data_IF_323598923821
#
_entry.id   IF_323598923821
#
_cell.length_a   1.000
_cell.length_b   1.000
_cell.length_c   1.000
_cell.angle_alpha   90.00
_cell.angle_beta   90.00
_cell.angle_gamma   90.00
#
_symmetry.space_group_name_H-M   'P 1'
#
loop_
_entity.id
_entity.type
_entity.pdbx_description
1 polymer ?
#
# COMPACT_ATOMS: atom_id res chain seq x y z
N UNK A 1 -13.20 -37.78 -28.99
CA UNK A 1 -13.45 -37.44 -27.96
C UNK A 1 -12.16 -37.43 -27.20
N UNK A 2 -11.40 -36.53 -27.49
CA UNK A 2 -9.87 -36.59 -26.94
C UNK A 2 -9.49 -35.40 -25.68
N UNK A 3 -9.70 -35.47 -24.50
CA UNK A 3 -9.68 -34.09 -23.52
C UNK A 3 -8.17 -34.02 -23.50
N UNK A 4 -7.72 -33.52 -24.27
CA UNK A 4 -6.24 -32.59 -24.17
C UNK A 4 -6.40 -31.96 -22.67
N UNK A 5 -5.98 -32.80 -21.77
CA UNK A 5 -5.83 -32.15 -20.41
C UNK A 5 -4.34 -31.40 -20.41
N UNK A 6 -4.05 -30.16 -20.72
CA UNK A 6 -3.29 -29.24 -21.29
C UNK A 6 -2.84 -28.95 -19.37
N UNK A 7 -2.09 -29.52 -19.36
CA UNK A 7 -1.03 -30.04 -17.85
C UNK A 7 -0.53 -28.72 -17.87
N UNK A 8 -1.14 -27.86 -16.97
CA UNK A 8 -0.21 -26.57 -16.48
C UNK A 8 0.71 -27.16 -15.82
N UNK A 9 2.11 -26.26 -16.16
CA UNK A 9 3.14 -26.20 -15.80
C UNK A 9 3.39 -25.28 -14.72
N UNK A 10 2.68 -25.38 -13.25
CA UNK A 10 2.72 -24.59 -12.40
C UNK A 10 4.60 -24.70 -11.81
N UNK A 11 4.67 -23.39 -12.18
CA UNK A 11 6.49 -23.33 -11.55
C UNK A 11 5.65 -22.93 -10.02
N UNK A 12 5.91 -23.98 -9.18
CA UNK A 12 6.29 -23.11 -7.50
C UNK A 12 7.63 -22.56 -7.41
N UNK A 13 7.81 -21.18 -7.01
CA UNK A 13 8.69 -21.01 -6.15
C UNK A 13 9.52 -21.87 -5.33
N UNK A 14 10.68 -21.52 -5.48
CA UNK A 14 11.80 -22.67 -4.49
C UNK A 14 11.62 -21.85 -3.12
N UNK A 15 11.78 -20.72 -3.03
CA UNK A 15 11.08 -19.89 -1.22
C UNK A 15 10.47 -18.37 -1.86
N UNK A 16 9.65 -18.63 -0.20
CA UNK A 16 8.28 -17.80 0.26
C UNK A 16 9.52 -16.52 1.42
N UNK A 17 8.97 -15.89 1.19
CA UNK A 17 9.70 -14.63 2.27
C UNK A 17 8.11 -14.37 3.36
N UNK A 18 8.13 -15.08 4.15
CA UNK A 18 6.73 -14.44 5.16
C UNK A 18 6.32 -13.04 5.37
N UNK A 19 5.30 -13.16 4.61
CA UNK A 19 4.39 -11.00 4.99
C UNK A 19 4.56 -10.82 6.16
N UNK A 20 4.43 -11.80 7.74
CA UNK A 20 4.92 -10.85 9.23
C UNK A 20 6.31 -11.19 8.94
N UNK A 21 7.18 -11.92 9.37
CA UNK A 21 8.22 -12.13 9.99
C UNK A 21 9.64 -11.77 9.09
N UNK A 22 8.75 -11.94 7.53
CA UNK A 22 10.41 -11.62 6.70
C UNK A 22 11.20 -12.47 6.43
N UNK A 23 11.43 -14.11 7.47
CA UNK A 23 12.07 -15.22 7.16
C UNK A 23 11.49 -15.85 5.84
N UNK A 24 12.81 -15.90 5.31
CA UNK A 24 12.92 -16.57 3.94
C UNK A 24 12.95 -18.02 4.32
N UNK A 25 12.37 -18.68 3.91
CA UNK A 25 12.40 -20.20 3.92
C UNK A 25 12.04 -21.16 2.78
N UNK A 26 12.56 -22.42 2.66
CA UNK A 26 12.37 -23.06 1.21
C UNK A 26 10.30 -23.37 1.18
N UNK A 27 9.89 -23.48 -0.06
CA UNK A 27 8.42 -23.87 0.05
C UNK A 27 8.30 -25.58 0.95
N UNK A 28 9.58 -26.40 0.66
CA UNK A 28 9.19 -27.71 1.74
C UNK A 28 8.69 -27.38 3.24
N UNK A 29 9.88 -26.71 3.54
CA UNK A 29 9.29 -26.48 5.10
C UNK A 29 8.37 -25.88 5.47
N UNK A 30 7.25 -25.01 4.36
CA UNK A 30 6.31 -24.70 5.29
C UNK A 30 5.57 -26.11 5.85
N UNK A 31 4.68 -25.12 6.90
CA UNK A 31 4.03 -25.88 7.86
C UNK A 31 2.12 -26.17 7.64
N UNK A 32 1.62 -26.94 7.91
CA UNK A 32 0.25 -26.89 7.82
C UNK A 32 -0.60 -26.61 9.30
N UNK A 33 -1.83 -26.22 9.46
CA UNK A 33 -2.49 -25.75 10.45
C UNK A 33 -3.44 -27.24 10.22
N UNK A 34 -3.72 -27.50 11.56
CA UNK A 34 -4.25 -28.74 11.81
C UNK A 34 -6.08 -28.28 11.84
N UNK A 35 -6.73 -28.87 11.68
CA UNK A 35 -8.40 -28.95 11.62
C UNK A 35 -8.66 -29.46 12.88
N UNK A 36 -8.19 -30.70 13.58
CA UNK A 36 -9.27 -31.36 14.24
C UNK A 36 -9.28 -30.99 15.62
N UNK A 37 -10.32 -30.50 15.96
CA UNK A 37 -10.53 -29.70 17.65
C UNK A 37 -9.42 -30.23 18.39
N UNK A 38 -8.97 -31.31 18.42
CA UNK A 38 -7.64 -32.04 20.42
C UNK A 38 -6.77 -31.62 19.56
N UNK A 39 -6.23 -30.68 18.33
CA UNK A 39 -4.71 -30.58 18.08
C UNK A 39 -4.86 -28.74 18.14
N UNK A 40 -5.41 -28.63 19.53
CA UNK A 40 -4.79 -27.54 19.73
C UNK A 40 -3.35 -27.21 20.44
N UNK A 41 -2.77 -26.31 20.87
CA UNK A 41 -1.23 -25.59 21.39
C UNK A 41 -0.39 -25.30 20.55
N UNK A 42 -0.32 -24.56 19.70
CA UNK A 42 0.89 -23.89 19.53
C UNK A 42 1.73 -23.44 19.83
N UNK A 43 3.12 -23.85 20.01
CA UNK A 43 4.28 -23.28 20.46
C UNK A 43 4.39 -21.92 20.55
N UNK A 44 4.08 -20.95 19.64
CA UNK A 44 4.26 -19.67 18.84
C UNK A 44 3.61 -19.04 19.33
N UNK A 45 1.77 -19.80 19.35
CA UNK A 45 1.08 -18.88 19.20
C UNK A 45 -0.09 -18.62 20.33
N UNK A 46 0.36 -20.02 20.97
CA UNK A 46 -0.28 -20.55 22.29
C UNK A 46 -1.66 -21.49 22.31
N UNK A 47 -1.80 -21.87 23.54
CA UNK A 47 -3.09 -22.96 23.48
C UNK A 47 -4.51 -22.73 22.85
N UNK A 48 -4.34 -21.58 22.30
CA UNK A 48 -5.69 -21.78 21.91
C UNK A 48 -5.84 -21.75 20.21
N UNK A 49 -4.55 -21.90 19.41
CA UNK A 49 -4.36 -22.12 18.70
C UNK A 49 -4.10 -23.39 17.96
N UNK A 50 -4.51 -23.98 16.91
CA UNK A 50 -4.46 -24.73 16.40
C UNK A 50 -2.73 -25.27 16.01
N UNK A 51 -2.65 -26.38 16.34
CA UNK A 51 -1.15 -26.66 15.94
C UNK A 51 -0.63 -26.76 15.18
N UNK A 52 0.36 -26.36 14.58
CA UNK A 52 0.86 -26.24 12.68
C UNK A 52 1.84 -27.60 13.02
N UNK A 53 1.91 -27.91 11.98
CA UNK A 53 2.37 -29.64 11.41
C UNK A 53 3.12 -29.67 10.54
N UNK A 54 4.01 -30.76 10.20
CA UNK A 54 4.66 -30.94 9.08
C UNK A 54 4.25 -32.25 8.57
N UNK A 55 3.48 -32.30 7.30
CA UNK A 55 2.56 -33.08 6.71
C UNK A 55 3.27 -34.40 6.15
N UNK A 56 2.81 -35.62 6.50
CA UNK A 56 3.57 -36.85 6.06
C UNK A 56 2.81 -37.13 5.18
N UNK A 57 1.72 -36.98 5.26
CA UNK A 57 0.63 -37.40 4.41
C UNK A 57 -0.49 -36.61 4.00
N UNK A 58 -1.03 -37.19 2.14
CA UNK A 58 -1.98 -36.57 1.68
C UNK A 58 -2.83 -37.07 1.45
N UNK A 59 -3.96 -36.25 0.81
CA UNK A 59 -5.40 -37.07 -0.08
C UNK A 59 -4.95 -36.73 -1.26
N UNK A 60 -6.04 -37.71 -2.42
CA UNK A 60 -5.62 -37.34 -3.90
C UNK A 60 -5.57 -36.36 -4.20
N UNK A 61 -6.58 -34.99 -3.63
CA UNK A 61 -6.24 -33.56 -4.08
C UNK A 61 -4.93 -33.16 -3.38
N UNK A 62 -4.24 -33.61 -2.86
CA UNK A 62 -3.29 -32.84 -2.08
C UNK A 62 -3.10 -32.11 -1.26
N UNK A 63 -4.47 -32.84 -0.23
CA UNK A 63 -5.02 -31.71 1.05
C UNK A 63 -3.60 -32.42 2.09
N UNK A 64 -3.28 -31.60 3.15
CA UNK A 64 -2.33 -31.88 4.03
C UNK A 64 -3.42 -33.24 4.70
N UNK A 65 -2.98 -34.36 5.22
CA UNK A 65 -3.66 -34.85 6.58
C UNK A 65 -3.08 -34.62 7.83
N UNK A 66 -3.48 -33.86 8.78
CA UNK A 66 -3.49 -34.31 10.27
C UNK A 66 -3.32 -35.28 10.97
N UNK A 67 -2.36 -35.08 12.07
CA UNK A 67 -2.24 -36.27 12.69
C UNK A 67 -3.59 -37.43 13.19
N UNK A 68 -4.74 -36.69 13.89
CA UNK A 68 -5.77 -37.03 13.95
C UNK A 68 -6.87 -37.75 12.09
N UNK A 69 -5.96 -37.50 11.19
CA UNK A 69 -7.05 -37.59 9.87
C UNK A 69 -7.71 -36.98 9.52
N UNK A 70 -7.75 -35.39 9.57
CA UNK A 70 -8.26 -34.64 8.80
C UNK A 70 -7.62 -34.32 7.90
N UNK A 71 -8.27 -33.31 6.73
CA UNK A 71 -7.69 -33.05 5.54
C UNK A 71 -7.33 -31.41 6.00
N UNK A 72 -6.28 -30.76 5.86
CA UNK A 72 -6.04 -29.49 6.05
C UNK A 72 -5.23 -28.54 4.87
N UNK A 73 -5.80 -27.35 4.61
CA UNK A 73 -5.80 -26.75 3.14
C UNK A 73 -5.00 -25.18 3.88
N UNK A 74 -4.94 -25.00 5.03
CA UNK A 74 -4.45 -24.13 5.81
C UNK A 74 -2.41 -24.13 5.92
N UNK A 75 -2.11 -22.91 5.36
CA UNK A 75 -0.34 -22.81 5.51
C UNK A 75 -0.01 -22.05 6.60
N UNK A 76 0.86 -22.53 7.43
CA UNK A 76 2.02 -21.60 8.30
C UNK A 76 3.54 -21.26 8.23
N UNK A 77 3.80 -20.15 8.48
CA UNK A 77 5.67 -19.99 8.49
C UNK A 77 5.49 -21.04 9.74
N UNK A 78 7.33 -21.59 9.00
CA UNK A 78 7.75 -22.07 9.92
C UNK A 78 8.68 -21.68 10.97
N UNK A 79 8.75 -20.25 11.19
CA UNK A 79 9.44 -19.45 11.85
C UNK A 79 8.71 -18.89 12.69
N UNK A 80 7.43 -18.21 12.37
CA UNK A 80 6.66 -17.50 12.98
C UNK A 80 5.04 -18.28 13.68
N UNK A 81 4.82 -18.94 12.83
CA UNK A 81 3.82 -19.97 12.57
C UNK A 81 2.55 -19.38 12.15
N UNK A 82 2.18 -18.26 12.12
CA UNK A 82 1.34 -17.17 11.59
C UNK A 82 0.87 -17.86 10.58
N UNK A 83 -0.24 -17.43 10.03
CA UNK A 83 -0.80 -18.11 8.70
C UNK A 83 -0.23 -17.71 7.27
N UNK A 84 -0.47 -18.12 6.38
CA UNK A 84 0.57 -17.53 5.19
C UNK A 84 -0.38 -18.06 4.05
N UNK A 85 -1.10 -17.47 3.41
CA UNK A 85 -1.90 -17.08 2.18
C UNK A 85 -1.64 -17.97 1.23
N UNK A 86 -2.20 -18.68 -0.01
CA UNK A 86 -1.68 -19.41 -0.89
C UNK A 86 -1.15 -17.97 -1.63
N UNK A 87 -1.71 -17.24 -1.97
CA UNK A 87 -0.61 -16.18 -2.60
C UNK A 87 0.67 -15.92 -2.64
N UNK A 88 0.88 -16.38 -1.62
CA UNK A 88 2.23 -15.85 -1.10
C UNK A 88 3.65 -16.99 -1.59
N UNK A 89 2.79 -18.12 -1.93
CA UNK A 89 3.30 -19.53 -2.45
C UNK A 89 3.61 -19.46 -4.01
N UNK A 90 2.12 -19.17 -4.43
CA UNK A 90 1.87 -18.61 -6.22
C UNK A 90 2.70 -17.69 -6.42
N UNK A 91 2.66 -16.03 -5.95
CA UNK A 91 3.00 -15.10 -6.61
C UNK A 91 4.42 -14.60 -5.87
N UNK A 92 5.02 -13.53 -6.42
CA UNK A 92 5.89 -13.10 -5.58
C UNK A 92 5.50 -11.68 -4.85
N UNK A 93 5.63 -11.83 -3.96
CA UNK A 93 5.50 -10.94 -2.90
C UNK A 93 6.13 -9.54 -3.09
N UNK A 94 5.34 -8.19 -3.54
CA UNK A 94 6.24 -6.65 -3.59
C UNK A 94 6.08 -6.13 -2.38
N UNK A 95 7.02 -5.40 -1.43
CA UNK A 95 6.73 -5.16 -0.37
C UNK A 95 6.77 -3.70 -0.37
N UNK A 96 5.84 -2.92 -0.11
CA UNK A 96 5.59 -1.49 -0.10
C UNK A 96 5.71 -1.39 1.37
N UNK A 97 6.31 -0.17 2.11
CA UNK A 97 6.73 0.37 3.37
C UNK A 97 5.61 1.74 3.06
N UNK A 98 5.05 2.08 4.09
CA UNK A 98 4.25 3.26 3.91
C UNK A 98 5.21 3.72 5.18
N UNK A 99 5.64 5.25 5.39
CA UNK A 99 6.51 5.84 6.04
C UNK A 99 5.81 7.68 6.36
N UNK A 100 5.14 7.83 7.68
CA UNK A 100 5.42 9.15 7.38
C UNK A 100 5.18 9.06 8.84
N UNK A 101 4.50 10.97 9.27
CA UNK A 101 4.29 11.27 10.12
C UNK A 101 3.21 11.18 11.13
N UNK A 102 2.96 10.99 12.24
CA UNK A 102 1.46 10.72 12.74
C UNK A 102 0.92 12.16 12.43
N UNK A 103 -0.61 11.72 12.28
CA UNK A 103 -1.76 12.08 11.34
C UNK A 103 -1.21 13.05 10.02
N UNK A 104 -0.64 12.58 9.25
CA UNK A 104 -0.40 12.87 7.81
C UNK A 104 -1.42 12.51 6.74
N UNK A 105 -2.31 11.51 7.42
CA UNK A 105 -3.32 10.75 6.74
C UNK A 105 -3.37 9.42 6.05
N UNK A 106 -2.38 8.45 6.53
CA UNK A 106 -1.65 7.43 6.22
C UNK A 106 -2.99 6.15 5.86
N UNK A 107 -3.61 6.07 6.68
CA UNK A 107 -5.11 5.04 6.97
C UNK A 107 -6.00 5.71 5.29
N UNK A 108 -6.01 6.93 5.67
CA UNK A 108 -6.94 7.48 4.76
C UNK A 108 -6.33 7.61 3.70
N UNK A 109 -5.04 7.70 3.50
CA UNK A 109 -4.57 7.28 2.12
C UNK A 109 -4.54 5.46 1.51
N UNK A 110 -4.10 5.05 2.36
CA UNK A 110 -4.43 3.43 1.87
C UNK A 110 -5.62 3.23 1.94
N UNK A 111 -6.88 3.21 2.13
CA UNK A 111 -7.76 3.32 2.23
C UNK A 111 -8.58 3.75 0.83
N UNK A 112 -8.27 5.19 0.53
CA UNK A 112 -8.55 5.47 -0.91
C UNK A 112 -7.45 4.78 -2.00
N UNK A 113 -6.23 4.50 -1.57
CA UNK A 113 -5.41 4.40 -2.75
C UNK A 113 -5.93 2.82 -3.57
N UNK A 114 -6.30 1.71 -2.24
CA UNK A 114 -7.16 0.52 -2.14
C UNK A 114 -8.46 0.62 -3.06
N UNK A 115 -9.13 1.37 -2.64
CA UNK A 115 -10.64 1.99 -3.60
C UNK A 115 -9.93 2.11 -4.43
N UNK A 116 -9.45 3.10 -5.00
CA UNK A 116 -9.15 3.56 -6.38
C UNK A 116 -8.32 2.55 -7.23
N UNK A 117 -7.54 1.71 -6.71
CA UNK A 117 -7.17 0.72 -7.65
C UNK A 117 -7.77 -0.38 -8.12
N UNK A 118 -8.71 -0.75 -7.27
CA UNK A 118 -9.85 -1.92 -7.92
C UNK A 118 -10.52 -1.30 -8.68
N UNK A 119 -10.61 0.20 -8.72
CA UNK A 119 -11.55 0.70 -9.63
C UNK A 119 -10.79 0.86 -11.15
N UNK A 120 -10.30 1.25 -10.90
CA UNK A 120 -9.00 1.76 -11.55
C UNK A 120 -8.33 0.45 -12.77
N UNK A 121 -7.60 -0.55 -11.95
CA UNK A 121 -6.76 -1.42 -12.52
C UNK A 121 -7.81 -2.47 -13.59
N UNK A 122 -8.85 -2.57 -12.94
CA UNK A 122 -9.65 -3.96 -13.63
C UNK A 122 -10.37 -3.34 -15.04
N UNK A 123 -11.01 -2.01 -14.59
CA UNK A 123 -11.49 -0.80 -16.15
C UNK A 123 -10.46 -0.38 -16.98
N UNK A 124 -9.07 -0.29 -16.54
CA UNK A 124 -8.55 0.43 -17.69
C UNK A 124 -7.32 -0.60 -18.25
N UNK A 125 -7.03 -0.97 -16.80
CA UNK A 125 -5.63 -1.88 -17.19
C UNK A 125 -5.80 -3.25 -17.25
N UNK A 126 -6.94 -3.66 -17.59
CA UNK A 126 -7.29 -5.46 -17.55
C UNK A 126 -6.72 -6.15 -16.51
N UNK A 127 -5.94 -5.74 -15.32
CA UNK A 127 -5.57 -6.25 -14.12
C UNK A 127 -6.38 -6.58 -13.02
N UNK A 128 -6.88 -7.34 -12.82
CA UNK A 128 -7.32 -7.99 -10.96
C UNK A 128 -6.57 -7.61 -9.91
N UNK A 129 -7.02 -6.87 -9.51
CA UNK A 129 -6.74 -6.48 -7.78
C UNK A 129 -7.84 -6.94 -6.95
N UNK A 130 -7.48 -7.87 -6.20
CA UNK A 130 -8.06 -8.81 -5.39
C UNK A 130 -8.14 -8.80 -4.24
N UNK A 131 -8.60 -9.00 -3.02
CA UNK A 131 -8.04 -9.18 -1.24
C UNK A 131 -7.70 -10.68 -1.10
N UNK A 132 -6.27 -10.80 -0.60
CA UNK A 132 -5.20 -12.16 -0.91
C UNK A 132 -6.12 -12.49 0.59
N UNK A 133 -6.27 -11.85 1.75
CA UNK A 133 -6.43 -12.58 2.83
C UNK A 133 -7.78 -11.69 3.58
N UNK A 134 -8.64 -12.08 3.47
CA UNK A 134 -10.15 -10.85 4.16
C UNK A 134 -9.65 -11.20 5.60
N UNK A 135 -9.03 -11.76 6.42
CA UNK A 135 -8.84 -11.57 8.20
C UNK A 135 -7.92 -10.57 7.92
N UNK A 136 -6.78 -10.90 7.41
CA UNK A 136 -5.72 -9.49 7.47
C UNK A 136 -6.02 -8.39 6.93
N UNK A 137 -7.34 -8.16 6.55
CA UNK A 137 -7.58 -7.00 5.45
C UNK A 137 -8.88 -6.46 6.17
N UNK A 138 -9.75 -7.11 6.54
CA UNK A 138 -10.96 -6.73 7.73
C UNK A 138 -11.03 -5.04 7.84
N UNK A 139 -9.77 -4.62 8.68
CA UNK A 139 -9.79 -3.46 8.73
C UNK A 139 -9.95 -2.22 7.99
N UNK A 140 -9.32 -2.86 6.41
CA UNK A 140 -9.11 -2.29 5.64
C UNK A 140 -10.79 -2.25 4.93
N UNK A 141 -11.45 -3.24 4.87
CA UNK A 141 -12.54 -3.42 4.04
C UNK A 141 -13.46 -2.71 5.33
N UNK A 142 -13.67 -2.08 6.51
CA UNK A 142 -14.23 -1.52 7.41
C UNK A 142 -13.89 -0.13 7.01
N UNK A 143 -12.84 -0.33 6.60
CA UNK A 143 -12.59 1.63 6.59
C UNK A 143 -12.69 2.22 4.79
N UNK A 144 -12.99 1.07 4.37
CA UNK A 144 -13.79 1.72 3.03
C UNK A 144 -15.38 1.51 2.72
N UNK A 145 -15.75 0.47 3.82
CA UNK A 145 -16.61 0.38 4.51
C UNK A 145 -17.55 2.01 4.54
N UNK A 146 -16.72 2.28 5.68
CA UNK A 146 -17.15 3.44 6.66
C UNK A 146 -17.41 5.29 5.43
N UNK A 147 -15.74 5.24 4.62
CA UNK A 147 -15.64 6.22 3.15
C UNK A 147 -16.39 6.48 2.42
N UNK A 148 -16.49 5.10 1.67
CA UNK A 148 -17.18 4.66 0.35
C UNK A 148 -18.20 3.70 -0.33
N UNK A 149 -18.97 3.23 1.05
CA UNK A 149 -19.55 2.31 1.18
C UNK A 149 -20.88 2.97 2.66
N UNK A 150 -20.71 3.92 3.01
CA UNK A 150 -21.44 3.83 3.35
C UNK A 150 -22.96 4.63 3.35
N UNK A 151 -23.86 3.65 3.76
CA UNK A 151 -25.24 4.31 2.95
C UNK A 151 -25.89 5.71 3.91
N UNK A 152 -24.94 6.00 4.93
CA UNK A 152 -25.70 7.78 5.37
C UNK A 152 -24.51 8.61 4.78
N UNK A 153 -24.83 8.79 3.68
CA UNK A 153 -23.78 9.45 2.78
C UNK A 153 -23.53 11.32 3.18
N UNK A 154 -24.79 11.71 4.08
CA UNK A 154 -24.21 12.80 4.80
C UNK A 154 -23.85 12.88 6.24
N UNK A 155 -23.94 11.75 6.81
CA UNK A 155 -23.15 11.53 8.29
C UNK A 155 -21.94 11.88 8.24
N UNK A 156 -20.98 12.62 9.35
CA UNK A 156 -19.43 12.89 9.29
C UNK A 156 -18.99 11.60 9.94
N UNK A 157 -17.55 10.94 9.29
CA UNK A 157 -17.43 9.62 9.69
C UNK A 157 -15.70 10.14 9.89
N UNK A 158 -15.20 9.54 10.70
CA UNK A 158 -13.71 9.56 10.69
C UNK A 158 -12.86 8.50 11.20
N UNK A 159 -11.65 8.12 10.69
CA UNK A 159 -11.45 6.34 10.40
C UNK A 159 -10.50 6.69 11.78
N UNK A 160 -10.41 5.52 12.48
CA UNK A 160 -9.66 5.42 14.31
C UNK A 160 -8.39 5.74 13.72
N UNK A 161 -7.38 6.20 14.91
CA UNK A 161 -6.04 6.60 14.19
C UNK A 161 -5.50 5.34 15.17
N UNK A 162 -4.35 5.30 13.97
CA UNK A 162 -3.42 3.62 13.98
C UNK A 162 -3.19 3.55 15.79
N UNK A 163 -2.77 2.42 16.27
CA UNK A 163 -2.27 2.38 17.22
C UNK A 163 -0.66 1.38 17.05
N UNK A 164 0.70 1.72 17.95
CA UNK A 164 1.19 1.10 18.04
C UNK A 164 1.26 -0.07 18.90
N UNK A 165 0.11 -0.96 19.15
CA UNK A 165 -0.22 -1.78 19.95
C UNK A 165 -1.56 -2.98 19.35
N UNK A 166 -2.15 -3.99 19.73
CA UNK A 166 -3.24 -3.94 19.68
C UNK A 166 -3.68 -4.66 18.58
N UNK A 167 -5.02 -4.95 17.69
CA UNK A 167 -5.43 -5.43 16.65
C UNK A 167 -4.49 -5.26 15.38
N UNK A 168 -3.35 -4.35 15.29
CA UNK A 168 -2.70 -4.05 14.19
C UNK A 168 -1.60 -5.27 14.58
N UNK A 169 -1.49 -5.60 15.51
CA UNK A 169 0.41 -6.66 15.42
C UNK A 169 -0.14 -7.83 15.66
N UNK A 170 0.18 -8.99 15.40
CA UNK A 170 0.26 -10.44 15.93
C UNK A 170 1.16 -10.82 16.68
N UNK A 171 1.17 -11.25 18.14
CA UNK A 171 2.15 -11.39 19.06
C UNK A 171 2.23 -13.43 18.82
N UNK A 172 3.84 -12.98 18.75
CA UNK A 172 4.46 -14.59 18.61
C UNK A 172 5.67 -14.65 19.64
N UNK A 173 5.55 -15.93 20.50
CA UNK A 173 6.25 -16.64 21.34
C UNK A 173 7.96 -17.07 20.85
N UNK A 174 8.37 -16.58 21.35
CA UNK A 174 9.91 -17.09 21.09
C UNK A 174 10.76 -17.30 22.73
N UNK A 175 10.26 -19.04 22.75
CA UNK A 175 10.56 -19.35 24.33
C UNK A 175 9.83 -18.14 25.08
N UNK A 176 10.54 -17.56 26.12
CA UNK A 176 9.97 -16.51 27.17
C UNK A 176 9.77 -15.03 26.58
N UNK A 177 9.93 -15.16 25.31
CA UNK A 177 9.98 -13.82 25.14
C UNK A 177 8.68 -13.51 24.01
N UNK A 178 7.47 -12.64 24.10
CA UNK A 178 6.70 -12.43 23.16
C UNK A 178 7.03 -11.30 22.06
N UNK A 179 7.35 -11.38 20.72
CA UNK A 179 7.29 -10.50 19.27
C UNK A 179 6.33 -10.08 19.39
N UNK A 180 6.00 -8.82 18.81
CA UNK A 180 4.79 -7.85 17.81
C UNK A 180 5.45 -8.30 16.35
N UNK A 181 4.66 -8.87 15.57
CA UNK A 181 4.64 -8.24 14.09
C UNK A 181 3.66 -7.76 13.39
N UNK A 182 3.97 -6.67 12.85
CA UNK A 182 2.73 -5.50 12.09
C UNK A 182 2.01 -6.70 11.09
N UNK A 183 0.54 -6.46 11.21
CA UNK A 183 0.08 -7.50 10.21
C UNK A 183 -0.01 -6.29 8.85
N UNK A 184 0.70 -6.61 7.73
CA UNK A 184 0.39 -6.13 6.28
C UNK A 184 -1.06 -6.14 5.98
N UNK A 185 -1.28 -5.65 5.03
CA UNK A 185 -2.52 -5.61 3.86
C UNK A 185 -2.50 -6.52 2.65
N UNK A 186 -2.74 -7.37 2.28
CA UNK A 186 -2.48 -8.61 1.25
C UNK A 186 -3.58 -8.42 0.09
N UNK A 187 -2.64 -8.02 -0.97
CA UNK A 187 -3.63 -8.07 -2.39
C UNK A 187 -2.67 -9.00 -3.58
N UNK A 188 -3.66 -9.80 -3.93
CA UNK A 188 -2.83 -10.14 -5.88
C UNK A 188 -3.38 -9.51 -6.74
N UNK A 189 -2.07 -9.08 -7.28
CA UNK A 189 -2.29 -8.28 -9.02
C UNK A 189 -2.20 -9.65 -9.59
N UNK A 190 -2.83 -9.75 -10.38
CA UNK A 190 -2.91 -10.88 -11.75
C UNK A 190 -3.66 -9.83 -12.91
N UNK A 191 -2.81 -10.47 -14.12
CA UNK A 191 -3.36 -10.24 -15.65
C UNK A 191 -4.49 -11.23 -15.86
N UNK A 192 -5.59 -9.92 -16.47
CA UNK A 192 -6.93 -11.24 -16.83
C UNK A 192 -7.04 -11.56 -17.94
N UNK A 193 -8.04 -11.90 -18.22
CA UNK A 193 -8.00 -12.84 -19.89
C UNK A 193 -7.54 -11.90 -20.99
N UNK A 194 -8.54 -10.93 -20.72
CA UNK A 194 -8.39 -9.86 -21.73
C UNK A 194 -7.10 -8.77 -21.72
N UNK A 195 -5.93 -9.21 -20.61
CA UNK A 195 -4.40 -8.60 -20.56
C UNK A 195 -3.83 -9.20 -21.67
N UNK A 196 -3.03 -8.56 -22.79
CA UNK A 196 -2.08 -8.43 -23.61
C UNK A 196 -1.21 -10.27 -22.59
N UNK A 197 -0.37 -9.95 -21.60
CA UNK A 197 0.23 -10.89 -21.15
C UNK A 197 -0.76 -12.20 -20.34
N UNK A 198 -2.00 -12.23 -20.77
CA UNK A 198 -2.82 -13.13 -19.76
C UNK A 198 -1.72 -14.40 -19.33
N UNK A 199 -1.17 -15.28 -20.78
CA UNK A 199 -0.66 -16.17 -20.64
C UNK A 199 0.40 -16.03 -19.54
N UNK A 200 0.85 -15.33 -19.48
CA UNK A 200 2.26 -15.28 -18.18
C UNK A 200 2.09 -14.66 -16.80
N UNK A 201 0.53 -15.20 -16.95
CA UNK A 201 -0.53 -14.64 -15.19
C UNK A 201 0.60 -14.98 -14.15
N UNK A 202 1.02 -16.33 -13.88
CA UNK A 202 1.95 -17.10 -12.94
C UNK A 202 3.38 -16.28 -12.87
N UNK A 203 3.72 -15.62 -13.97
CA UNK A 203 5.11 -15.44 -13.76
C UNK A 203 5.24 -13.48 -13.63
N UNK A 204 3.95 -12.78 -14.05
CA UNK A 204 4.11 -11.75 -14.03
C UNK A 204 2.88 -11.30 -13.03
N UNK A 205 2.11 -12.07 -12.17
CA UNK A 205 1.36 -11.80 -11.28
C UNK A 205 2.31 -11.53 -9.20
N UNK A 206 1.75 -10.87 -9.16
CA UNK A 206 2.37 -10.54 -7.65
C UNK A 206 1.68 -10.88 -6.34
N UNK A 207 1.65 -10.60 -5.43
CA UNK A 207 1.33 -10.32 -4.05
C UNK A 207 1.73 -8.96 -3.07
N UNK A 208 0.77 -8.19 -3.50
CA UNK A 208 1.33 -6.54 -3.01
C UNK A 208 1.26 -6.74 -1.31
N UNK A 209 1.85 -6.59 -0.55
CA UNK A 209 1.94 -6.71 0.93
C UNK A 209 2.27 -5.00 1.26
N UNK A 210 1.56 -4.92 1.49
CA UNK A 210 1.20 -2.82 2.03
C UNK A 210 1.34 -3.00 3.65
N UNK A 211 2.43 -2.56 3.94
CA UNK A 211 3.14 -2.02 5.37
C UNK A 211 2.43 -1.24 5.69
N UNK A 212 1.31 -0.57 7.12
CA UNK A 212 1.24 0.58 7.33
C UNK A 212 1.90 0.43 8.71
N UNK A 213 3.00 1.12 9.10
CA UNK A 213 3.32 1.39 10.55
C UNK A 213 2.53 2.42 11.10
N UNK A 214 2.14 2.54 12.89
CA UNK A 214 2.10 4.09 13.56
C UNK A 214 3.19 5.02 12.71
N UNK A 215 2.69 6.05 12.98
CA UNK A 215 4.14 6.98 12.86
C UNK A 215 4.59 7.29 13.84
N UNK A 216 4.46 7.27 15.15
CA UNK A 216 4.85 7.01 16.62
C UNK A 216 6.29 5.86 16.31
N UNK A 217 6.28 4.93 15.27
CA UNK A 217 6.77 3.85 15.23
C UNK A 217 8.30 4.28 14.74
N UNK A 218 8.20 5.35 13.85
CA UNK A 218 9.51 5.66 13.52
C UNK A 218 9.69 6.97 14.10
N UNK A 219 9.64 7.32 15.21
CA UNK A 219 9.97 8.35 16.24
C UNK A 219 11.45 7.45 16.87
N UNK A 220 12.40 8.64 17.17
CA UNK A 220 13.69 8.05 17.92
C UNK A 220 13.32 6.81 19.25
N UNK A 221 14.20 5.62 19.26
CA UNK A 221 13.84 4.66 20.25
C UNK A 221 12.79 4.12 20.96
N UNK A 222 12.09 4.07 19.58
CA UNK A 222 10.97 3.25 19.89
C UNK A 222 10.87 1.81 18.99
N UNK A 223 12.27 1.52 18.16
CA UNK A 223 12.61 -0.04 17.79
C UNK A 223 13.09 -0.56 18.74
N UNK A 224 12.47 -1.73 19.47
CA UNK A 224 13.32 -3.04 20.50
C UNK A 224 13.22 -4.12 19.98
N UNK A 225 14.03 -4.97 20.25
CA UNK A 225 13.80 -6.28 19.83
C UNK A 225 12.60 -7.45 19.85
N UNK A 226 11.66 -7.27 20.65
CA UNK A 226 10.18 -7.43 20.86
C UNK A 226 9.33 -7.15 19.65
N UNK A 227 9.75 -5.72 19.40
CA UNK A 227 8.72 -4.35 18.59
C UNK A 227 9.43 -4.78 17.03
N UNK A 228 9.80 -5.46 16.48
CA UNK A 228 10.69 -5.26 14.70
C UNK A 228 9.75 -4.79 13.89
N UNK A 229 9.31 -3.85 14.33
CA UNK A 229 7.77 -3.56 13.96
C UNK A 229 8.43 -2.73 12.45
N UNK A 230 9.55 -2.02 11.87
CA UNK A 230 10.53 -1.39 11.07
C UNK A 230 11.75 -2.77 9.78
N UNK A 231 11.52 -3.78 10.58
CA UNK A 231 12.09 -5.00 9.52
C UNK A 231 12.08 -4.91 8.32
N UNK A 232 10.42 -4.92 7.98
CA UNK A 232 10.32 -4.83 6.79
C UNK A 232 10.68 -3.85 5.69
N UNK A 233 10.91 -2.62 6.09
CA UNK A 233 12.17 -1.80 5.29
C UNK A 233 13.09 -2.39 4.56
N UNK A 234 13.85 -3.26 5.02
CA UNK A 234 14.80 -4.18 4.70
C UNK A 234 14.92 -5.18 3.43
N UNK A 235 13.22 -5.05 3.55
CA UNK A 235 12.40 -6.37 2.16
C UNK A 235 11.69 -5.75 1.05
N UNK A 236 11.65 -4.03 1.39
CA UNK A 236 10.59 -3.40 0.68
C UNK A 236 11.38 -3.67 -0.73
N UNK A 237 10.72 -3.68 -1.66
CA UNK A 237 10.39 -3.08 -3.35
C UNK A 237 10.19 -1.56 -3.11
N UNK A 238 9.29 -0.70 -2.60
CA UNK A 238 9.03 0.16 -2.61
C UNK A 238 9.08 1.14 -1.27
N UNK A 239 9.43 2.00 -1.02
CA UNK A 239 9.07 3.10 0.11
C UNK A 239 7.97 4.21 -0.67
N UNK A 240 7.28 4.11 0.71
CA UNK A 240 6.24 5.62 0.10
C UNK A 240 6.00 6.34 1.30
N UNK A 241 6.61 7.57 1.21
CA UNK A 241 6.97 8.70 2.40
C UNK A 241 5.69 9.57 2.14
N UNK A 242 5.18 9.34 2.99
CA UNK A 242 3.53 10.91 3.13
C UNK A 242 4.27 12.02 3.91
N UNK A 243 3.92 13.15 2.83
CA UNK A 243 4.63 14.22 3.54
C UNK A 243 3.53 15.29 3.30
N UNK A 244 3.21 15.63 4.73
CA UNK A 244 1.71 16.50 4.82
C UNK A 244 2.05 17.96 4.93
N UNK A 245 2.29 18.63 3.51
CA UNK A 245 2.59 20.21 3.57
C UNK A 245 1.84 20.87 4.83
N UNK A 246 0.74 20.81 5.00
CA UNK A 246 -0.08 21.35 6.17
C UNK A 246 0.38 21.18 8.04
N UNK A 247 1.08 20.33 8.03
CA UNK A 247 2.06 20.55 9.34
C UNK A 247 3.12 20.84 9.29
N UNK A 248 3.54 21.43 8.14
CA UNK A 248 4.75 22.00 8.26
C UNK A 248 4.78 23.73 8.62
N UNK A 249 4.95 24.75 9.10
CA UNK A 249 4.75 25.79 9.79
C UNK A 249 5.29 26.72 8.21
N UNK A 250 6.02 26.35 7.63
CA UNK A 250 6.89 26.99 6.68
C UNK A 250 5.91 27.51 5.54
N UNK A 251 5.42 25.72 4.94
CA UNK A 251 4.13 25.98 4.25
C UNK A 251 3.02 25.95 4.36
N UNK A 252 2.48 25.89 5.69
CA UNK A 252 1.39 26.59 6.36
C UNK A 252 1.03 28.23 5.73
N UNK A 253 2.11 28.77 6.51
CA UNK A 253 2.38 30.46 6.25
C UNK A 253 2.41 31.03 4.89
N UNK A 254 2.88 30.17 3.77
CA UNK A 254 2.91 30.91 2.32
C UNK A 254 1.50 29.74 1.89
N UNK A 255 0.79 28.97 2.59
CA UNK A 255 -0.71 28.93 1.75
C UNK A 255 -1.62 29.91 2.32
N UNK A 256 -1.10 30.59 3.62
CA UNK A 256 -1.74 31.95 4.27
C UNK A 256 -1.77 33.00 3.22
N UNK A 257 -0.69 33.40 2.96
CA UNK A 257 0.10 34.35 2.19
C UNK A 257 -0.85 34.42 0.32
N UNK A 258 -1.21 33.49 0.10
CA UNK A 258 -1.86 33.26 -1.34
C UNK A 258 -3.29 32.82 -1.48
N UNK A 259 -3.86 33.00 -0.14
CA UNK A 259 -5.46 32.40 0.04
C UNK A 259 -6.21 33.87 0.41
N UNK A 260 -6.13 34.85 -0.42
CA UNK A 260 -7.10 35.97 -0.28
C UNK A 260 -8.44 35.98 -0.16
N UNK A 261 -9.23 34.84 -0.42
CA UNK A 261 -11.06 33.89 -0.11
C UNK A 261 -11.43 32.54 0.40
N UNK A 262 -10.14 31.81 0.29
CA UNK A 262 -10.52 30.34 0.42
C UNK A 262 -10.74 29.50 2.13
N UNK A 263 -12.38 29.39 2.34
CA UNK A 263 -12.90 28.95 3.12
C UNK A 263 -11.60 27.90 4.07
N UNK A 264 -10.94 27.65 3.29
CA UNK A 264 -9.52 26.64 4.00
C UNK A 264 -8.87 26.80 5.43
N UNK A 265 -9.71 27.76 6.26
CA UNK A 265 -9.75 28.27 7.59
C UNK A 265 -9.52 27.36 8.62
N UNK A 266 -10.52 26.20 8.51
CA UNK A 266 -10.79 24.95 9.32
C UNK A 266 -9.14 24.13 9.66
N UNK A 267 -8.72 23.69 8.73
CA UNK A 267 -7.19 23.26 8.53
C UNK A 267 -6.56 23.70 9.33
N UNK A 268 -6.84 25.22 10.09
CA UNK A 268 -5.81 25.63 11.07
C UNK A 268 -6.03 25.13 12.77
N UNK A 269 -6.92 24.55 13.04
CA UNK A 269 -7.81 24.33 14.52
C UNK A 269 -6.89 22.76 14.71
N UNK A 270 -6.14 22.30 13.94
CA UNK A 270 -5.53 20.63 14.17
C UNK A 270 -4.32 20.42 14.03
N UNK A 271 -3.61 21.66 13.82
CA UNK A 271 -1.95 21.40 13.33
C UNK A 271 -1.35 21.70 14.45
N UNK A 272 -0.86 20.69 14.94
CA UNK A 272 0.36 20.29 15.45
C UNK A 272 1.24 20.15 14.81
N UNK A 273 1.91 21.45 14.78
CA UNK A 273 3.46 21.14 13.67
C UNK A 273 4.58 20.60 14.29
N UNK A 274 4.85 19.24 13.07
CA UNK A 274 5.75 18.45 13.45
C UNK A 274 6.63 18.65 12.44
N UNK A 275 8.01 17.84 13.01
CA UNK A 275 9.35 17.92 11.87
C UNK A 275 9.17 16.53 11.06
N UNK A 276 8.31 16.47 10.43
CA UNK A 276 8.22 15.45 9.33
C UNK A 276 9.87 14.98 8.74
N UNK A 277 10.66 15.66 8.53
CA UNK A 277 11.81 15.35 8.26
C UNK A 277 12.36 14.40 9.19
N UNK A 278 12.57 14.40 10.61
CA UNK A 278 12.64 13.34 11.49
C UNK A 278 12.61 12.32 11.32
N UNK A 279 11.37 11.95 10.99
CA UNK A 279 10.30 10.68 10.35
C UNK A 279 11.13 9.91 9.67
N UNK A 280 11.21 10.64 8.27
CA UNK A 280 12.17 10.52 7.10
C UNK A 280 13.44 10.06 7.45
N UNK A 281 14.19 10.95 8.00
CA UNK A 281 15.69 10.57 8.43
C UNK A 281 16.10 9.38 9.37
N UNK A 282 15.05 8.96 10.40
CA UNK A 282 14.91 7.75 11.24
C UNK A 282 14.37 6.80 10.41
N UNK A 283 13.84 6.48 9.37
CA UNK A 283 13.90 5.47 8.84
C UNK A 283 14.96 5.65 7.82
N UNK A 284 15.29 6.57 6.80
CA UNK A 284 16.48 6.93 6.39
C UNK A 284 17.89 5.75 7.23
N UNK A 285 18.17 6.00 8.49
CA UNK A 285 19.20 5.47 9.06
C UNK A 285 18.50 3.97 9.16
N UNK A 286 17.38 3.77 9.40
CA UNK A 286 17.19 2.20 9.50
C UNK A 286 17.42 1.36 8.01
N UNK A 287 16.99 2.02 7.05
CA UNK A 287 17.23 1.42 5.53
C UNK A 287 19.16 1.16 5.81
N UNK A 288 19.51 2.25 5.88
CA UNK A 288 21.00 2.31 6.17
C UNK A 288 21.78 1.14 6.90
N UNK A 289 21.71 0.86 8.15
CA UNK A 289 21.77 0.06 8.75
C UNK A 289 21.22 -1.70 8.16
N UNK A 290 20.40 -1.32 7.67
CA UNK A 290 20.31 -3.07 6.67
C UNK A 290 21.02 -3.71 5.88
N UNK A 291 21.51 -4.88 5.99
CA UNK A 291 22.53 -5.23 5.49
C UNK A 291 22.27 -5.49 3.94
N UNK A 292 20.80 -5.75 3.43
CA UNK A 292 20.38 -5.48 2.23
C UNK A 292 20.64 -4.07 1.31
N UNK A 293 20.90 -3.27 2.25
CA UNK A 293 20.42 -1.75 1.56
C UNK A 293 21.87 -0.93 1.68
N UNK A 294 23.05 -1.22 2.02
CA UNK A 294 24.19 -0.52 2.13
C UNK A 294 24.33 0.36 1.46
N UNK A 295 24.58 0.13 0.39
CA UNK A 295 24.82 1.06 -1.44
C UNK A 295 23.54 1.59 -1.52
N UNK A 296 23.50 2.78 -2.17
CA UNK A 296 22.47 3.27 -2.47
C UNK A 296 22.01 2.72 -4.12
N UNK A 297 22.44 2.33 -4.98
CA UNK A 297 21.69 1.77 -5.78
C UNK A 297 21.20 0.82 -5.77
N UNK A 298 21.52 -0.14 -4.58
CA UNK A 298 20.74 -1.03 -4.37
C UNK A 298 19.39 -0.89 -3.28
N UNK A 299 18.85 0.12 -2.96
CA UNK A 299 18.31 0.76 -2.60
C UNK A 299 16.61 0.93 -3.31
N UNK A 300 15.57 0.20 -2.93
CA UNK A 300 14.20 0.77 -3.19
C UNK A 300 14.35 1.74 -3.75
N UNK A 301 12.88 2.32 -4.56
CA UNK A 301 12.68 3.55 -4.78
C UNK A 301 11.33 4.05 -4.00
N UNK A 302 11.59 5.30 -3.83
CA UNK A 302 10.80 6.38 -2.88
C UNK A 302 9.78 7.20 -3.22
N UNK A 303 8.99 6.73 -3.16
CA UNK A 303 7.78 8.00 -3.69
C UNK A 303 7.59 8.67 -2.26
N UNK A 304 7.85 9.78 -2.60
CA UNK A 304 7.31 11.28 -1.79
C UNK A 304 5.73 11.75 -1.67
N UNK A 305 5.02 11.24 -1.07
CA UNK A 305 3.33 11.58 -1.22
C UNK A 305 2.80 12.01 -0.73
N UNK A 306 2.95 13.64 -1.39
CA UNK A 306 2.63 14.76 -0.84
C UNK A 306 1.22 15.01 -0.49
N UNK A 307 0.99 14.79 0.56
CA UNK A 307 -0.67 14.70 0.79
C UNK A 307 -1.66 16.05 0.89
N UNK A 308 -2.72 15.89 0.96
CA UNK A 308 -3.90 17.04 1.14
C UNK A 308 -3.54 17.66 -0.06
N UNK A 309 -3.43 17.98 -1.09
CA UNK A 309 -2.96 18.37 -2.31
C UNK A 309 -4.38 19.12 -2.72
N UNK A 310 -5.60 18.94 -2.43
CA UNK A 310 -6.98 19.92 -2.04
C UNK A 310 -6.79 20.93 -1.83
N UNK A 311 -5.58 20.95 -0.74
CA UNK A 311 -5.98 22.71 0.35
C UNK A 311 -3.95 22.98 -0.20
N UNK A 312 -3.71 22.87 -0.96
CA UNK A 312 -2.59 23.47 -1.54
C UNK A 312 -2.60 23.37 -3.12
N UNK A 313 -3.47 23.17 -3.62
CA UNK A 313 -3.45 22.53 -5.33
C UNK A 313 -2.80 23.82 -6.31
N UNK A 314 -3.69 25.24 -5.41
CA UNK A 314 -3.08 26.68 -6.14
C UNK A 314 -1.74 26.95 -6.08
N UNK A 315 -0.93 26.28 -5.27
CA UNK A 315 0.53 26.22 -5.05
C UNK A 315 1.41 26.07 -6.27
N UNK A 316 0.12 25.05 -6.95
CA UNK A 316 1.15 24.03 -7.96
C UNK A 316 0.92 24.43 -9.53
N UNK A 317 -0.43 25.88 -10.00
CA UNK A 317 -0.31 26.20 -11.32
C UNK A 317 -0.22 24.71 -12.40
N UNK A 318 -0.98 23.84 -11.71
CA UNK A 318 -1.35 22.73 -12.63
C UNK A 318 -2.41 21.73 -12.42
N UNK A 319 -3.13 21.46 -13.16
CA UNK A 319 -4.39 20.47 -12.59
C UNK A 319 -4.04 19.00 -13.48
N UNK A 320 -4.19 18.50 -12.12
CA UNK A 320 -4.15 16.66 -11.93
C UNK A 320 -4.54 16.40 -12.94
N UNK A 321 -4.89 15.79 -13.85
CA UNK A 321 -5.62 14.95 -14.86
C UNK A 321 -5.24 13.41 -14.75
N UNK A 322 -5.79 12.69 -14.92
CA UNK A 322 -5.66 10.88 -15.33
C UNK A 322 -4.12 10.35 -15.84
N UNK A 323 -3.44 10.13 -15.23
CA UNK A 323 -2.37 9.83 -15.61
C UNK A 323 -2.36 8.93 -16.55
N UNK A 324 -3.16 8.08 -17.33
CA UNK A 324 -2.59 7.17 -17.96
C UNK A 324 -3.65 7.34 -19.13
N UNK A 325 -3.75 6.70 -20.57
CA UNK A 325 -4.43 6.92 -21.46
C UNK A 325 -4.79 5.66 -22.21
N UNK A 326 -5.47 5.37 -23.27
CA UNK A 326 -5.89 4.40 -23.45
C UNK A 326 -5.32 4.06 -24.99
N UNK A 327 -4.50 3.12 -25.04
CA UNK A 327 -3.26 2.68 -25.86
C UNK A 327 -4.18 1.67 -27.32
N UNK A 328 -4.65 2.55 -28.23
CA UNK A 328 -5.30 1.23 -29.16
C UNK A 328 -4.62 -0.09 -29.61
N UNK A 329 -3.64 -0.06 -29.75
CA UNK A 329 -2.35 -0.97 -30.57
C UNK A 329 -2.44 -2.15 -29.08
N UNK A 330 -2.80 -1.58 -28.10
CA UNK A 330 -2.46 -2.82 -26.90
C UNK A 330 -3.84 -3.22 -26.14
N UNK A 331 -5.09 -2.28 -26.53
CA UNK A 331 -6.58 -2.78 -26.57
C UNK A 331 -6.85 -2.31 -24.84
N UNK A 332 -5.88 -1.22 -24.36
CA UNK A 332 -6.19 -1.03 -22.33
C UNK A 332 -5.02 0.31 -22.24
N UNK A 333 -5.05 0.99 -21.22
CA UNK A 333 -4.49 2.09 -20.59
C UNK A 333 -3.04 1.31 -20.69
N UNK A 334 -2.13 2.49 -20.81
CA UNK A 334 -1.15 2.70 -20.25
C UNK A 334 -0.75 3.89 -19.64
N UNK A 335 0.34 4.35 -18.64
CA UNK A 335 0.55 5.11 -17.41
C UNK A 335 1.58 5.97 -18.66
N UNK A 336 1.04 7.19 -18.62
CA UNK A 336 1.79 8.43 -19.29
C UNK A 336 2.47 8.95 -17.95
N UNK A 337 3.77 8.34 -18.14
CA UNK A 337 5.07 8.23 -16.82
C UNK A 337 5.45 9.51 -17.05
N UNK A 338 6.14 10.30 -18.59
CA UNK A 338 6.40 11.88 -18.37
C UNK A 338 5.58 12.96 -17.88
N UNK A 339 4.10 12.48 -17.57
CA UNK A 339 3.14 13.28 -16.65
C UNK A 339 3.44 13.31 -15.52
N UNK A 340 3.31 11.90 -14.35
CA UNK A 340 3.52 11.88 -13.80
C UNK A 340 5.27 12.26 -13.46
N UNK A 341 6.20 12.49 -14.22
CA UNK A 341 7.38 12.75 -13.80
C UNK A 341 7.53 14.50 -13.93
N UNK A 342 6.96 14.82 -15.20
CA UNK A 342 6.29 16.28 -14.78
C UNK A 342 5.90 17.22 -14.03
N UNK A 343 4.78 16.51 -13.19
CA UNK A 343 4.49 17.07 -11.96
C UNK A 343 5.05 16.65 -11.07
N UNK A 344 5.97 15.81 -11.07
CA UNK A 344 6.78 15.50 -9.69
C UNK A 344 8.03 16.73 -10.07
N UNK A 345 8.53 16.97 -10.98
CA UNK A 345 9.55 18.29 -10.77
C UNK A 345 8.57 19.55 -10.75
N UNK A 346 7.24 19.82 -10.94
CA UNK A 346 6.93 21.28 -10.25
C UNK A 346 6.69 20.67 -8.80
N UNK A 347 6.49 19.45 -8.01
CA UNK A 347 6.29 19.69 -6.62
C UNK A 347 7.64 19.55 -5.98
N UNK A 348 8.77 18.83 -6.72
CA UNK A 348 9.58 19.01 -6.27
C UNK A 348 10.54 20.52 -5.90
N UNK A 349 10.16 21.13 -6.86
CA UNK A 349 10.39 22.68 -6.94
C UNK A 349 9.69 23.00 -5.87
N UNK A 350 8.72 22.86 -5.68
CA UNK A 350 7.90 23.90 -4.75
C UNK A 350 8.62 23.51 -3.33
N UNK A 351 8.40 22.15 -3.07
CA UNK A 351 9.21 21.64 -1.57
C UNK A 351 10.43 22.11 -1.44
N UNK A 352 11.36 22.31 -2.76
CA UNK A 352 12.80 22.63 -2.28
C UNK A 352 12.49 23.89 -2.18
N UNK A 353 11.83 24.90 -2.48
CA UNK A 353 11.73 26.07 -1.72
C UNK A 353 11.00 26.30 -0.28
N UNK A 354 10.36 25.44 -0.12
CA UNK A 354 9.57 25.73 1.42
C UNK A 354 10.37 24.60 2.43
N UNK A 355 10.45 23.03 1.86
CA UNK A 355 10.82 22.26 2.84
C UNK A 355 12.33 21.35 2.29
N UNK A 356 13.20 22.46 2.08
CA UNK A 356 14.55 22.12 1.31
C UNK A 356 14.92 20.47 2.04
N UNK A 357 14.92 20.64 2.92
CA UNK A 357 15.19 19.40 3.67
C UNK A 357 14.63 18.59 3.68
N UNK A 358 13.33 18.19 3.35
CA UNK A 358 12.61 17.03 3.00
C UNK A 358 13.13 16.38 1.76
N UNK A 359 13.18 17.47 0.59
CA UNK A 359 13.81 17.27 -0.60
C UNK A 359 15.14 16.35 -0.49
N UNK A 360 16.25 17.04 0.28
CA UNK A 360 17.48 16.75 0.77
C UNK A 360 17.62 14.93 0.80
N UNK A 361 16.34 15.19 2.03
CA UNK A 361 16.81 13.54 3.26
C UNK A 361 16.17 12.01 1.98
N UNK A 362 15.31 12.93 1.35
CA UNK A 362 14.60 11.81 0.39
C UNK A 362 15.82 11.46 -0.94
N UNK A 363 16.50 12.98 -1.36
CA UNK A 363 17.70 12.39 -2.10
C UNK A 363 18.68 11.80 -2.06
N UNK A 364 18.79 11.79 -0.86
CA UNK A 364 19.94 11.53 -0.38
C UNK A 364 19.81 10.21 0.03
N UNK A 365 18.48 9.53 0.54
CA UNK A 365 18.07 8.11 1.11
C UNK A 365 17.86 7.67 -0.40
N UNK A 366 17.49 7.73 -1.95
CA UNK A 366 17.43 7.35 -2.27
C UNK A 366 17.68 7.90 -4.09
N UNK A 367 18.39 6.92 -5.01
CA UNK A 367 18.80 7.12 -6.40
C UNK A 367 17.47 7.67 -7.46
N UNK A 368 16.28 6.66 -6.69
CA UNK A 368 15.30 7.16 -7.66
C UNK A 368 14.23 7.96 -6.89
N UNK A 369 13.47 8.74 -6.69
CA UNK A 369 13.05 9.47 -5.80
C UNK A 369 11.89 10.08 -7.06
N UNK A 370 10.58 10.16 -6.76
CA UNK A 370 9.67 10.83 -7.39
C UNK A 370 8.40 11.41 -6.01
N UNK A 371 8.24 12.68 -6.54
CA UNK A 371 7.40 13.15 -5.63
C UNK A 371 6.09 13.49 -6.30
N UNK A 372 4.69 13.03 -5.58
CA UNK A 372 3.34 12.63 -6.19
C UNK A 372 2.64 13.33 -5.02
N UNK A 373 1.91 14.71 -5.83
CA UNK A 373 0.72 14.80 -5.40
C UNK A 373 -0.33 14.08 -5.29
N UNK A 374 -1.19 13.81 -3.83
CA UNK A 374 -2.72 13.25 -3.57
C UNK A 374 -3.53 13.67 -2.74
N UNK A 375 -4.07 13.47 -2.71
CA UNK A 375 -5.46 13.95 -2.09
C UNK A 375 -6.29 12.92 -1.84
N UNK A 376 -6.42 11.87 -0.15
CA UNK A 376 -6.98 10.65 0.28
C UNK A 376 -8.47 11.24 -0.02
N UNK A 377 -8.98 12.42 1.16
CA UNK A 377 -10.06 12.61 1.09
C UNK A 377 -11.03 13.37 -0.77
N UNK A 378 -10.08 14.31 -1.24
CA UNK A 378 -10.04 15.36 -2.23
C UNK A 378 -10.75 16.86 -1.81
N UNK A 379 -11.46 16.42 -0.12
CA UNK A 379 -11.92 17.49 0.62
C UNK A 379 -11.65 17.73 1.71
N UNK A 380 -11.92 19.08 2.02
CA UNK A 380 -11.68 19.66 3.91
C UNK A 380 -12.75 18.69 4.79
N UNK A 381 -12.07 17.91 5.85
CA UNK A 381 -12.96 17.77 7.17
C UNK A 381 -13.98 19.38 7.59
N UNK A 382 -15.62 18.55 7.56
CA UNK A 382 -16.57 19.47 8.16
C UNK A 382 -16.62 19.35 9.51
N UNK A 383 -17.11 20.22 10.32
CA UNK A 383 -17.56 20.20 11.53
C UNK A 383 -19.13 19.50 11.92
N UNK A 384 -19.46 18.80 13.00
CA UNK A 384 -21.01 18.33 13.28
C UNK A 384 -21.15 19.94 13.77
N UNK A 385 -22.84 19.86 13.52
CA UNK A 385 -23.91 20.82 14.09
C UNK A 385 -23.73 21.68 15.46
N UNK A 386 -23.48 20.37 16.22
CA UNK A 386 -23.14 20.62 17.83
C UNK A 386 -21.70 20.99 17.49
N UNK A 387 -20.75 21.23 17.31
CA UNK A 387 -19.72 21.54 17.27
C UNK A 387 -18.37 20.46 17.78
N UNK A 388 -18.74 19.51 18.33
CA UNK A 388 -18.13 18.70 18.87
C UNK A 388 -17.02 17.87 18.19
N UNK A 389 -17.38 17.45 16.84
CA UNK A 389 -16.65 16.05 16.23
C UNK A 389 -16.35 17.10 14.71
N UNK A 390 -15.05 16.28 14.32
CA UNK A 390 -14.88 16.24 12.68
C UNK A 390 -14.86 15.49 12.32
N UNK A 391 -15.27 15.38 11.08
CA UNK A 391 -14.79 14.28 10.24
C UNK A 391 -15.63 14.31 8.10
N UNK A 392 -15.58 13.41 7.58
CA UNK A 392 -15.80 13.54 6.41
C UNK A 392 -17.01 13.22 5.33
N UNK A 393 -18.02 13.71 5.20
CA UNK A 393 -19.11 12.88 4.71
C UNK A 393 -18.59 12.28 3.46
N UNK A 394 -19.04 11.08 3.73
CA UNK A 394 -18.92 9.79 2.60
C UNK A 394 -19.21 10.72 0.47
N UNK A 395 -20.45 11.23 0.49
CA UNK A 395 -20.93 12.01 -0.72
C UNK A 395 -19.47 12.88 -0.93
N UNK A 396 -19.00 13.42 -0.30
CA UNK A 396 -17.94 14.98 -0.70
C UNK A 396 -16.62 14.05 -0.38
N UNK A 397 -15.98 12.55 -0.78
CA UNK A 397 -15.41 12.20 -0.35
C UNK A 397 -15.05 12.14 -2.10
N UNK A 398 -13.58 12.71 -2.50
CA UNK A 398 -13.48 12.14 -4.01
C UNK A 398 -11.79 12.13 -4.22
N UNK A 399 -11.41 10.92 -3.97
CA UNK A 399 -9.89 11.11 -3.82
C UNK A 399 -9.05 11.66 -5.10
N UNK A 400 -8.23 12.06 -5.17
CA UNK A 400 -7.20 12.93 -6.28
C UNK A 400 -5.93 11.80 -5.90
N UNK A 401 -5.63 11.51 -7.17
CA UNK A 401 -4.16 10.27 -7.84
C UNK A 401 -3.51 9.71 -6.59
N UNK A 402 -4.48 8.92 -6.01
CA UNK A 402 -4.34 8.00 -5.02
C UNK A 402 -3.67 6.88 -5.27
N UNK A 403 -3.79 5.81 -6.52
CA UNK A 403 -3.66 5.00 -7.18
C UNK A 403 -2.35 5.49 -8.07
N UNK A 404 -2.08 6.55 -8.16
CA UNK A 404 -0.94 7.01 -9.23
C UNK A 404 0.39 6.29 -8.66
N UNK A 405 0.80 6.31 -7.21
CA UNK A 405 1.79 6.17 -6.73
C UNK A 405 2.12 4.66 -6.74
N UNK A 406 1.51 3.71 -6.95
CA UNK A 406 1.35 2.21 -7.89
C UNK A 406 1.56 2.07 -8.81
N UNK A 407 0.68 2.52 -9.71
CA UNK A 407 0.51 2.85 -11.01
C UNK A 407 1.88 3.18 -11.55
N UNK A 408 2.52 4.38 -11.40
CA UNK A 408 3.71 4.79 -11.30
C UNK A 408 5.10 3.86 -10.97
N UNK A 409 5.16 3.36 -10.08
CA UNK A 409 6.22 2.33 -9.52
C UNK A 409 5.87 1.04 -10.36
N UNK A 410 4.66 0.47 -10.63
CA UNK A 410 4.32 -1.01 -11.21
C UNK A 410 4.44 -0.65 -13.17
N UNK A 411 4.45 0.63 -13.60
CA UNK A 411 4.77 1.07 -15.34
C UNK A 411 5.93 1.38 -15.14
N UNK A 412 6.93 2.11 -14.00
CA UNK A 412 8.30 2.51 -14.41
C UNK A 412 9.03 1.17 -14.02
N UNK A 413 9.06 0.47 -13.19
CA UNK A 413 10.03 0.28 -12.24
C UNK A 413 9.79 -1.38 -12.22
N UNK A 414 8.72 -1.92 -11.72
CA UNK A 414 8.43 -3.14 -12.16
C UNK A 414 8.28 -3.94 -13.44
N UNK A 415 7.33 -3.18 -14.56
CA UNK A 415 7.31 -3.79 -15.61
C UNK A 415 6.37 -4.95 -15.55
N UNK A 416 5.88 -5.36 -17.22
CA UNK A 416 5.09 -6.22 -17.60
C UNK A 416 3.77 -6.52 -17.25
N UNK A 417 3.29 -6.00 -15.92
CA UNK A 417 1.63 -5.87 -15.68
C UNK A 417 1.24 -4.69 -16.01
N UNK A 418 1.20 -3.50 -15.41
CA UNK A 418 1.42 -2.18 -16.29
C UNK A 418 2.51 -1.75 -17.04
N UNK A 419 1.73 -1.56 -18.25
CA UNK A 419 2.13 -0.59 -19.29
C UNK A 419 2.61 1.09 -19.13
N UNK A 420 3.43 1.19 -20.32
CA UNK A 420 3.57 3.05 -20.44
C UNK A 420 2.72 3.05 -21.83
N UNK A 421 2.13 4.26 -21.76
CA UNK A 421 1.77 4.95 -23.10
C UNK A 421 2.85 6.41 -22.85
N UNK A 422 2.69 6.39 -24.75
CA UNK A 422 3.80 7.69 -25.14
C UNK A 422 2.77 8.69 -24.71
N UNK A 423 3.60 10.20 -24.87
CA UNK A 423 2.85 11.34 -24.62
C UNK A 423 2.35 11.80 -25.74
N UNK A 424 1.19 11.96 -26.11
CA UNK A 424 0.83 12.63 -27.43
C UNK A 424 1.43 14.04 -27.04
N UNK A 425 2.22 14.52 -28.28
CA UNK A 425 2.59 16.23 -28.24
C UNK A 425 1.10 16.85 -28.77
N UNK A 426 0.02 16.64 -29.04
CA UNK A 426 -1.29 16.98 -29.25
C UNK A 426 -2.41 16.38 -28.37
N UNK A 427 -2.77 18.05 -27.79
CA UNK A 427 -4.38 17.61 -27.51
C UNK A 427 -5.70 17.31 -28.67
N UNK A 428 -5.72 15.72 -28.64
CA UNK A 428 -6.36 15.41 -29.70
C UNK A 428 -7.89 15.65 -28.72
N UNK A 429 -8.58 16.17 -28.99
CA UNK A 429 -10.05 16.06 -28.25
C UNK A 429 -10.60 14.65 -28.79
N UNK A 430 -11.31 14.12 -28.09
CA UNK A 430 -12.13 12.86 -28.61
C UNK A 430 -12.97 12.94 -29.75
N UNK A 431 -13.13 12.57 -30.35
CA UNK A 431 -14.13 12.35 -31.92
C UNK A 431 -15.84 11.52 -30.61
N UNK A 432 -16.78 12.80 -30.65
CA UNK A 432 -17.89 12.73 -29.89
C UNK A 432 -18.47 13.40 -29.73
N UNK A 433 -18.42 14.74 -29.23
CA UNK A 433 -18.98 15.63 -28.86
C UNK A 433 -19.75 16.62 -29.71
N UNK A 434 -20.33 16.51 -30.10
CA UNK A 434 -21.37 17.66 -31.37
C UNK A 434 -21.26 18.74 -30.35
N UNK A 435 -21.38 19.86 -31.11
CA UNK A 435 -21.73 21.26 -30.12
C UNK A 435 -23.55 21.20 -30.89
N UNK A 436 -24.32 20.88 -29.95
CA UNK A 436 -26.17 21.19 -29.97
C UNK A 436 -26.16 22.48 -29.28
N UNK A 437 -25.91 23.69 -30.23
CA UNK A 437 -26.47 25.30 -29.95
C UNK A 437 -27.62 25.42 -29.92
N UNK A 438 -27.95 25.45 -28.99
CA UNK A 438 -29.67 26.36 -29.03
C UNK A 438 -29.53 26.73 -27.37
#
# INVERSE_FOLDING_TARGET
MSTTSTKSDYKVRRSILCPHCWHTFPVYDILFIAEHPELLGDPRLGNDYQRRFRPSRFTPNCEAIDPKGMPCNKTACPNCHLEIPRGCIELAPRIVSVIGAPACGKSYFITSQAWMLRNVLSRHFHVSFADADPLINQRLNEYETLLFLNQNNDELVELPKTETFGEHYSSVLFGSRSVQFLKPFLFTLKPLRTHPNAAAMQALGRLLCIYDNAGESFLPGQETGQQPVTRHLSESNLFMFLFDPTQDVRFARALQEKAEDDPASAINHRRVAMRQETVLSEAAQRIVRSTKHTRKEDRPPLIVVVTKYDAWRHMLDERLESPWRYVKSAGLCGVTVGQVERVSMKVRDLLSRLTPEIVNTAEDLCNRVVYVPVSATGCAPSRSENGDRWGFRPKDITPIWTEVPLLYYLAKWERGIIGQAKESTAMAVPPGVENSSS
#
